data_IF_298259843722
#
_entry.id   IF_298259843722
#
_cell.length_a   1.000
_cell.length_b   1.000
_cell.length_c   1.000
_cell.angle_alpha   90.00
_cell.angle_beta   90.00
_cell.angle_gamma   90.00
#
_symmetry.space_group_name_H-M   'P 1'
#
loop_
_entity.id
_entity.type
_entity.pdbx_description
1 polymer ?
#
# COMPACT_ATOMS: atom_id res chain seq x y z
N UNK A 1 17.07 -20.03 -4.36
CA UNK A 1 15.70 -20.72 -4.48
C UNK A 1 14.90 -19.58 -5.39
N UNK A 2 14.44 -20.24 -6.35
CA UNK A 2 13.37 -19.55 -7.23
C UNK A 2 12.12 -18.49 -6.41
N UNK A 3 12.32 -18.90 -5.01
CA UNK A 3 10.83 -18.58 -4.09
C UNK A 3 11.11 -17.16 -3.66
N UNK A 4 12.40 -17.34 -3.29
CA UNK A 4 13.10 -16.07 -2.52
C UNK A 4 13.69 -15.41 -3.86
N UNK A 5 12.94 -13.87 -3.82
CA UNK A 5 13.27 -12.52 -4.55
C UNK A 5 13.67 -11.62 -3.94
N UNK A 6 13.88 -10.15 -4.51
CA UNK A 6 14.24 -8.94 -3.90
C UNK A 6 13.91 -7.92 -4.59
N UNK A 7 13.28 -6.68 -4.30
CA UNK A 7 13.26 -5.54 -4.85
C UNK A 7 13.77 -4.41 -4.35
N UNK A 8 14.52 -3.10 -4.83
CA UNK A 8 14.64 -2.25 -4.28
C UNK A 8 13.81 -1.04 -4.26
N UNK A 9 13.74 -0.46 -3.13
CA UNK A 9 12.60 0.38 -2.87
C UNK A 9 13.61 1.81 -2.41
N UNK A 10 13.81 2.58 -3.05
CA UNK A 10 14.26 4.01 -2.34
C UNK A 10 13.26 4.78 -1.31
N UNK A 11 14.02 5.13 0.23
CA UNK A 11 13.11 5.92 1.24
C UNK A 11 14.44 6.80 1.53
N UNK A 12 13.37 8.22 1.54
CA UNK A 12 13.94 8.80 1.98
C UNK A 12 15.66 9.23 1.25
N UNK A 13 15.89 8.88 -0.15
CA UNK A 13 17.19 8.65 -1.29
C UNK A 13 18.17 8.37 -0.85
N UNK A 14 17.39 6.94 -0.25
CA UNK A 14 18.34 5.83 0.10
C UNK A 14 17.97 4.70 -0.47
N UNK A 15 18.37 3.92 -1.33
CA UNK A 15 17.97 2.66 -1.84
C UNK A 15 18.20 1.46 -0.52
N UNK A 16 16.91 0.58 -0.65
CA UNK A 16 16.92 -0.45 0.06
C UNK A 16 16.73 -1.58 -0.83
N UNK A 17 17.24 -2.77 -0.20
CA UNK A 17 16.65 -4.00 -0.86
C UNK A 17 15.54 -5.02 0.49
N UNK A 18 14.27 -4.96 -0.09
CA UNK A 18 13.27 -5.92 0.74
C UNK A 18 13.62 -7.47 -0.07
N UNK A 19 14.15 -8.10 0.84
CA UNK A 19 13.48 -9.63 0.24
C UNK A 19 12.65 -10.20 0.94
N UNK A 20 12.24 -11.20 0.42
CA UNK A 20 11.22 -11.81 0.31
C UNK A 20 10.51 -13.30 -0.11
N UNK A 21 10.09 -13.71 0.62
CA UNK A 21 9.99 -15.62 0.14
C UNK A 21 8.89 -15.94 -0.08
N UNK A 22 8.35 -16.54 -1.68
CA UNK A 22 7.47 -16.92 -1.73
C UNK A 22 6.72 -18.10 -1.63
N UNK A 23 6.02 -18.47 -0.22
CA UNK A 23 5.57 -19.87 -0.31
C UNK A 23 4.71 -20.36 -1.09
N UNK A 24 3.29 -19.12 -1.40
CA UNK A 24 2.27 -19.66 -1.72
C UNK A 24 1.68 -18.25 -2.61
N UNK A 25 1.48 -18.13 -3.83
CA UNK A 25 1.24 -17.13 -4.16
C UNK A 25 0.03 -15.86 -4.06
N UNK A 26 -1.07 -17.27 -3.68
CA UNK A 26 -2.62 -16.85 -3.56
C UNK A 26 -3.08 -17.48 -4.69
N UNK A 27 -4.40 -18.12 -4.93
CA UNK A 27 -4.77 -18.52 -5.90
C UNK A 27 -6.73 -17.80 -5.68
N UNK A 28 -6.92 -16.74 -5.78
CA UNK A 28 -8.64 -16.05 -5.75
C UNK A 28 -8.96 -16.31 -6.73
N UNK A 29 -10.61 -17.24 -6.14
CA UNK A 29 -11.63 -17.78 -7.39
C UNK A 29 -11.90 -16.35 -7.91
N UNK A 30 -11.97 -15.14 -7.54
CA UNK A 30 -12.09 -13.94 -8.45
C UNK A 30 -10.78 -13.15 -8.04
N UNK A 31 -9.83 -13.22 -8.98
CA UNK A 31 -8.62 -12.57 -9.08
C UNK A 31 -8.35 -11.10 -9.25
N UNK A 32 -8.52 -10.43 -8.20
CA UNK A 32 -8.88 -8.87 -8.13
C UNK A 32 -7.02 -8.08 -8.71
N UNK A 33 -5.77 -9.49 -8.60
CA UNK A 33 -4.69 -9.04 -9.42
C UNK A 33 -3.79 -8.66 -7.61
N UNK A 34 -2.65 -8.05 -7.34
CA UNK A 34 -2.04 -7.60 -6.69
C UNK A 34 -2.28 -6.48 -6.11
N UNK A 35 -2.08 -6.59 -4.42
CA UNK A 35 -2.50 -4.67 -3.69
C UNK A 35 -1.29 -4.18 -4.89
N UNK A 36 -1.82 -2.93 -4.45
CA UNK A 36 -0.88 -1.54 -4.66
C UNK A 36 -0.51 -1.00 -3.51
N UNK A 37 0.58 -0.17 -3.26
CA UNK A 37 1.04 0.17 -1.76
C UNK A 37 0.29 1.21 -1.37
N UNK A 38 -1.00 1.40 -1.58
CA UNK A 38 -2.19 2.40 -0.92
C UNK A 38 -3.69 1.41 -0.95
N UNK A 39 -3.42 0.28 -1.01
CA UNK A 39 -4.74 -0.91 -0.79
C UNK A 39 -4.96 -1.18 1.03
N UNK A 40 -6.14 -1.28 1.15
CA UNK A 40 -6.15 -1.59 2.53
C UNK A 40 -6.29 -3.38 2.44
N UNK A 41 -5.25 -3.73 3.12
CA UNK A 41 -5.65 -5.84 3.18
C UNK A 41 -5.71 -6.24 4.28
N UNK A 42 -6.54 -7.24 4.00
CA UNK A 42 -6.73 -8.22 5.44
C UNK A 42 -5.90 -9.32 5.95
N UNK A 43 -4.99 -9.40 6.64
CA UNK A 43 -4.20 -10.13 6.66
C UNK A 43 -3.94 -10.65 8.23
N UNK A 44 -3.17 -12.17 7.66
CA UNK A 44 -2.45 -12.72 9.16
C UNK A 44 -0.94 -12.91 9.37
N UNK A 45 -0.45 -11.99 10.18
CA UNK A 45 1.13 -11.81 10.84
C UNK A 45 1.38 -12.62 11.83
N UNK A 46 3.16 -12.95 12.08
CA UNK A 46 3.49 -12.63 13.03
C UNK A 46 5.23 -12.42 12.94
N UNK A 47 5.46 -11.23 13.47
CA UNK A 47 7.20 -10.29 13.94
C UNK A 47 7.75 -10.68 14.87
N UNK A 48 8.81 -11.17 13.85
CA UNK A 48 9.97 -11.40 14.86
C UNK A 48 11.12 -10.30 14.10
N UNK A 49 12.10 -10.16 15.38
CA UNK A 49 13.27 -9.18 15.17
C UNK A 49 14.48 -9.99 14.92
N UNK A 50 14.95 -9.62 13.67
CA UNK A 50 16.35 -10.73 13.44
C UNK A 50 17.24 -9.57 14.42
N UNK A 51 18.51 -10.73 15.27
CA UNK A 51 19.01 -10.10 16.50
C UNK A 51 20.10 -10.12 16.19
N UNK A 52 20.67 -11.90 15.67
CA UNK A 52 21.85 -12.10 14.52
C UNK A 52 21.82 -12.58 13.52
N UNK A 53 22.93 -12.78 12.51
CA UNK A 53 23.34 -13.64 11.73
C UNK A 53 22.61 -14.76 11.41
N UNK A 54 22.26 -15.72 12.36
CA UNK A 54 21.47 -17.02 12.55
C UNK A 54 20.57 -16.81 13.96
N UNK A 55 19.95 -15.90 14.10
CA UNK A 55 18.95 -15.60 15.48
C UNK A 55 18.00 -15.12 15.39
N UNK A 56 16.67 -15.05 15.66
CA UNK A 56 16.11 -14.27 15.65
C UNK A 56 15.26 -14.39 16.97
N UNK A 57 14.26 -13.34 17.51
CA UNK A 57 13.58 -13.35 18.70
C UNK A 57 12.39 -13.85 18.96
N UNK A 58 12.05 -14.44 19.77
CA UNK A 58 10.30 -14.38 20.01
C UNK A 58 10.01 -13.09 19.28
N UNK A 59 8.42 -13.49 19.27
CA UNK A 59 7.25 -12.35 18.47
C UNK A 59 7.50 -11.39 19.04
N UNK A 60 7.35 -10.17 18.47
CA UNK A 60 6.83 -9.08 19.37
C UNK A 60 5.81 -8.56 19.26
N UNK A 61 4.99 -8.78 18.23
CA UNK A 61 3.56 -8.80 17.29
C UNK A 61 3.11 -10.25 16.53
N UNK A 62 1.75 -10.21 16.63
CA UNK A 62 1.44 -10.86 15.82
C UNK A 62 -0.21 -11.12 15.81
N UNK A 63 -1.40 -11.24 14.66
CA UNK A 63 -2.71 -10.93 14.35
C UNK A 63 -2.90 -12.25 13.71
N UNK A 64 -3.88 -12.50 13.62
CA UNK A 64 -4.53 -13.74 13.32
C UNK A 64 -5.83 -13.51 12.04
N UNK A 65 -5.90 -12.50 12.14
CA UNK A 65 -6.99 -11.69 11.19
C UNK A 65 -7.04 -10.15 11.44
N UNK A 66 -6.79 -8.54 10.45
CA UNK A 66 -6.76 -7.41 11.05
C UNK A 66 -6.78 -7.19 9.66
N UNK A 67 -7.74 -6.13 9.72
CA UNK A 67 -7.18 -4.61 8.42
C UNK A 67 -6.40 -3.86 8.78
N UNK A 68 -5.59 -3.43 7.51
CA UNK A 68 -4.81 -2.37 7.49
C UNK A 68 -4.46 -1.58 6.20
N UNK A 69 -4.42 -0.33 6.18
CA UNK A 69 -3.93 0.40 4.86
C UNK A 69 -2.41 0.67 4.90
N UNK A 70 -2.20 -0.14 3.86
CA UNK A 70 -0.52 0.14 2.99
C UNK A 70 0.10 1.17 3.38
N UNK A 71 -0.84 2.73 2.97
CA UNK A 71 0.09 3.90 3.12
C UNK A 71 0.35 4.14 4.76
N UNK A 72 -0.35 3.64 5.64
CA UNK A 72 -0.14 3.73 6.99
C UNK A 72 0.80 3.05 7.91
N UNK A 73 1.62 1.64 6.65
CA UNK A 73 2.38 0.52 7.67
C UNK A 73 3.39 0.83 7.60
N UNK A 74 4.61 0.42 7.85
CA UNK A 74 6.13 0.48 7.79
C UNK A 74 6.14 0.05 6.24
N UNK A 75 7.57 0.81 5.22
CA UNK A 75 7.37 0.42 4.12
C UNK A 75 7.89 -0.86 3.59
N UNK A 76 8.69 -1.82 4.45
CA UNK A 76 8.47 -3.10 3.79
C UNK A 76 7.05 -3.80 3.96
N UNK A 77 6.26 -3.33 4.36
CA UNK A 77 5.16 -3.76 4.86
C UNK A 77 4.17 -3.46 3.31
N UNK A 78 4.86 -2.39 3.07
CA UNK A 78 3.57 -1.21 1.48
C UNK A 78 4.13 -2.27 0.32
N UNK A 79 5.51 -2.09 -0.12
CA UNK A 79 5.67 -3.09 -0.97
C UNK A 79 6.33 -4.36 -0.59
N UNK A 80 6.17 -4.77 0.21
CA UNK A 80 6.12 -6.43 0.62
C UNK A 80 4.65 -6.98 0.10
N UNK A 81 3.20 -6.49 0.58
CA UNK A 81 2.08 -6.97 0.10
C UNK A 81 1.82 -7.20 -1.31
N UNK A 82 2.36 -6.21 -2.01
CA UNK A 82 2.26 -6.19 -3.61
C UNK A 82 2.67 -7.53 -4.37
N UNK A 83 3.57 -8.29 -3.65
CA UNK A 83 3.98 -9.65 -4.32
C UNK A 83 3.25 -10.72 -3.80
N UNK A 84 1.83 -10.43 -3.51
CA UNK A 84 1.27 -11.75 -3.12
C UNK A 84 -0.26 -11.17 -3.59
N UNK A 85 -1.25 -12.62 -3.86
CA UNK A 85 -2.42 -11.94 -4.37
C UNK A 85 -3.33 -12.63 -3.03
N UNK A 86 -4.88 -12.01 -3.06
CA UNK A 86 -5.73 -12.72 -2.13
C UNK A 86 -5.89 -14.29 -2.36
N UNK A 87 -6.80 -14.74 -0.74
CA UNK A 87 -7.26 -16.11 -0.86
C UNK A 87 -8.95 -15.89 -1.21
N UNK A 88 -9.46 -16.86 -1.08
CA UNK A 88 -11.22 -17.28 -1.32
C UNK A 88 -11.57 -17.12 0.44
N UNK A 89 -12.48 -16.22 0.82
CA UNK A 89 -13.39 -16.27 1.61
C UNK A 89 -13.91 -17.57 2.14
N UNK A 90 -13.90 -18.54 2.70
CA UNK A 90 -14.29 -19.84 2.54
C UNK A 90 -15.29 -20.16 4.57
N UNK A 91 -15.32 -18.90 4.71
CA UNK A 91 -16.32 -19.14 6.08
C UNK A 91 -17.87 -19.39 6.02
N UNK A 92 -17.64 -20.73 6.73
CA UNK A 92 -19.21 -21.01 6.90
C UNK A 92 -20.19 -20.52 8.56
N UNK A 93 -20.72 -21.49 9.02
CA UNK A 93 -21.30 -21.02 10.41
C UNK A 93 -20.50 -21.05 11.77
N UNK A 94 -19.05 -20.54 10.88
CA UNK A 94 -17.90 -20.51 12.00
C UNK A 94 -17.02 -19.16 12.22
N UNK A 95 -16.08 -18.79 12.69
CA UNK A 95 -14.85 -18.12 12.72
C UNK A 95 -14.48 -17.81 10.85
N UNK A 96 -14.60 -16.49 10.79
CA UNK A 96 -13.91 -16.17 9.20
C UNK A 96 -12.33 -16.95 9.11
N UNK A 97 -12.53 -17.63 7.91
CA UNK A 97 -11.80 -18.84 7.46
C UNK A 97 -11.51 -17.87 6.08
N UNK A 98 -10.19 -18.27 5.41
CA UNK A 98 -9.67 -18.01 4.21
C UNK A 98 -8.91 -19.28 3.99
N UNK A 99 -8.85 -19.68 2.21
CA UNK A 99 -8.09 -20.83 1.85
C UNK A 99 -7.26 -20.28 0.75
N UNK A 100 -6.61 -20.75 0.17
CA UNK A 100 -5.13 -20.84 -0.89
C UNK A 100 -4.82 -18.67 -0.71
N UNK A 101 -4.47 -18.47 0.12
CA UNK A 101 -4.12 -17.25 0.77
C UNK A 101 -2.70 -16.89 -0.02
N UNK A 102 -1.86 -15.95 -0.63
CA UNK A 102 -0.69 -15.73 -0.59
C UNK A 102 -0.20 -15.40 0.71
N UNK A 103 0.99 -16.66 0.97
CA UNK A 103 1.62 -16.43 1.79
C UNK A 103 3.14 -16.40 1.80
N UNK A 104 3.53 -16.27 2.92
CA UNK A 104 5.10 -15.96 2.60
C UNK A 104 5.91 -15.27 3.80
N UNK A 105 7.26 -14.57 3.05
CA UNK A 105 8.29 -14.14 4.57
C UNK A 105 8.56 -12.71 3.95
N UNK A 106 8.75 -11.67 4.68
CA UNK A 106 9.41 -10.61 4.54
C UNK A 106 10.65 -10.19 5.46
N UNK A 107 11.65 -10.30 4.77
CA UNK A 107 12.53 -9.79 5.30
C UNK A 107 13.29 -8.14 4.99
N UNK A 108 13.03 -7.34 6.29
CA UNK A 108 12.68 -6.18 6.10
C UNK A 108 14.24 -5.40 6.41
N UNK A 109 14.89 -4.41 6.12
CA UNK A 109 15.41 -3.98 6.19
C UNK A 109 14.99 -2.74 7.34
N UNK A 110 15.94 -2.30 8.24
CA UNK A 110 15.56 -1.47 9.58
C UNK A 110 15.02 0.02 8.66
N UNK A 111 15.65 0.41 7.55
CA UNK A 111 15.52 1.64 7.05
C UNK A 111 13.96 1.82 6.56
N UNK A 112 13.11 0.03 5.80
CA UNK A 112 11.93 0.27 5.64
C UNK A 112 10.93 -0.46 6.64
N UNK A 113 11.41 -0.06 7.90
CA UNK A 113 10.63 -0.15 9.05
C UNK A 113 10.92 0.68 9.93
N UNK A 114 11.64 0.83 11.29
CA UNK A 114 11.32 1.99 12.43
C UNK A 114 13.25 2.22 12.36
N UNK A 115 13.79 2.24 11.21
CA UNK A 115 14.84 3.60 11.12
C UNK A 115 15.82 2.98 12.68
N UNK A 116 16.49 4.06 12.58
CA UNK A 116 17.30 4.80 13.89
C UNK A 116 16.22 5.03 15.17
N UNK A 117 15.06 5.34 14.93
CA UNK A 117 14.06 5.19 16.40
C UNK A 117 13.96 4.30 17.13
N UNK A 118 13.38 3.18 16.30
CA UNK A 118 13.10 2.36 16.81
C UNK A 118 11.37 2.39 17.02
N UNK A 119 10.28 0.79 17.94
CA UNK A 119 9.56 0.99 18.38
C UNK A 119 9.18 0.03 19.40
N UNK A 120 8.49 0.36 20.42
CA UNK A 120 8.35 -0.44 21.38
C UNK A 120 9.57 -1.19 22.09
N UNK A 121 9.07 -2.43 21.79
CA UNK A 121 10.38 -3.48 21.68
C UNK A 121 11.37 -3.80 20.70
N UNK A 122 10.99 -2.85 19.41
CA UNK A 122 12.40 -3.00 18.56
C UNK A 122 13.02 -1.87 18.79
N UNK A 123 14.43 -2.19 18.67
CA UNK A 123 15.14 -1.55 19.21
C UNK A 123 15.66 -0.39 17.67
N UNK A 124 16.87 0.58 17.98
CA UNK A 124 16.74 1.15 16.57
C UNK A 124 17.87 0.30 15.75
N UNK A 125 17.58 0.80 14.53
CA UNK A 125 17.99 -0.06 13.21
C UNK A 125 18.44 -1.81 13.81
N UNK A 126 17.00 -1.93 14.05
CA UNK A 126 16.71 -3.82 13.74
C UNK A 126 16.32 -3.82 12.66
N UNK A 127 16.77 -4.99 11.90
CA UNK A 127 15.29 -5.50 10.90
C UNK A 127 14.69 -6.64 11.39
N UNK A 128 13.42 -6.52 10.59
CA UNK A 128 12.36 -7.36 10.92
C UNK A 128 12.19 -8.78 10.05
N UNK A 129 11.86 -9.08 10.58
CA UNK A 129 10.95 -10.78 9.83
C UNK A 129 9.55 -10.71 9.87
N UNK A 130 8.67 -11.08 8.98
CA UNK A 130 7.03 -11.27 9.09
C UNK A 130 7.00 -12.78 8.19
N UNK A 131 6.17 -13.10 8.72
CA UNK A 131 5.03 -14.70 8.23
C UNK A 131 3.86 -13.81 7.89
N UNK A 132 3.44 -13.85 6.96
CA UNK A 132 2.56 -13.40 6.37
C UNK A 132 1.46 -14.05 5.51
N UNK A 133 0.27 -14.38 5.96
CA UNK A 133 -1.29 -14.55 5.36
C UNK A 133 -1.68 -13.27 4.46
N UNK A 134 -2.00 -12.92 3.12
CA UNK A 134 -2.56 -12.30 2.77
C UNK A 134 -4.34 -12.97 2.49
N UNK A 135 -5.05 -12.29 3.45
CA UNK A 135 -6.16 -13.08 3.19
C UNK A 135 -6.97 -11.93 2.05
N UNK A 136 -7.11 -11.14 2.14
CA UNK A 136 -7.96 -10.39 1.31
C UNK A 136 -7.40 -8.85 1.24
N UNK A 137 -7.81 -8.26 -0.03
CA UNK A 137 -7.95 -6.51 -0.08
C UNK A 137 -8.57 -5.78 -0.63
N UNK A 138 -8.53 -4.34 -0.65
CA UNK A 138 -9.64 -3.61 -1.14
C UNK A 138 -9.25 -3.03 -2.52
N UNK A 139 -8.91 -3.80 -3.42
CA UNK A 139 -8.30 -3.17 -4.49
C UNK A 139 -9.36 -1.22 -5.12
N UNK A 140 -7.74 -0.17 -5.68
CA UNK A 140 -8.33 0.65 -5.42
C UNK A 140 -9.12 1.82 -4.57
N UNK A 141 -8.31 1.25 -2.97
CA UNK A 141 -8.58 2.06 -1.66
C UNK A 141 -8.47 3.43 -2.24
N UNK A 142 -9.69 3.93 -2.05
CA UNK A 142 -10.01 5.34 -1.96
C UNK A 142 -10.12 5.96 -0.86
N UNK A 143 -9.09 7.21 -0.25
CA UNK A 143 -8.83 7.37 1.50
C UNK A 143 -9.71 8.27 1.42
N UNK A 144 -9.75 9.23 1.24
CA UNK A 144 -10.84 10.76 0.69
C UNK A 144 -12.07 10.56 0.79
N UNK A 145 -12.56 9.75 -0.25
CA UNK A 145 -13.50 9.52 -0.89
C UNK A 145 -14.05 10.13 -2.16
N UNK A 146 -13.24 10.58 -2.57
CA UNK A 146 -13.63 11.62 -3.70
C UNK A 146 -14.08 11.41 -4.91
N UNK A 147 -13.54 9.77 -5.54
CA UNK A 147 -13.61 8.94 -6.68
C UNK A 147 -12.39 8.57 -7.32
N UNK A 148 -11.29 9.60 -6.84
CA UNK A 148 -10.04 8.97 -7.47
C UNK A 148 -9.31 7.74 -6.30
N UNK A 149 -8.72 6.63 -6.88
CA UNK A 149 -8.24 5.59 -6.03
C UNK A 149 -7.20 6.39 -5.68
N UNK A 150 -6.27 6.35 -4.45
CA UNK A 150 -5.51 6.67 -3.91
C UNK A 150 -3.99 6.45 -4.48
N UNK A 151 -3.99 5.21 -5.30
CA UNK A 151 -2.63 5.27 -6.09
C UNK A 151 -2.43 5.71 -7.40
N UNK A 152 -3.20 6.28 -7.86
CA UNK A 152 -3.91 7.26 -9.19
C UNK A 152 -3.64 8.97 -8.81
N UNK A 153 -3.54 8.90 -7.85
CA UNK A 153 -3.16 10.25 -7.29
C UNK A 153 -1.79 10.83 -7.28
N UNK A 154 -0.90 9.98 -7.83
CA UNK A 154 0.81 10.08 -8.30
C UNK A 154 0.95 11.19 -9.31
N UNK A 155 0.63 12.31 -9.13
CA UNK A 155 0.52 13.36 -9.87
C UNK A 155 2.13 13.43 -10.41
N UNK A 156 3.26 13.03 -10.01
CA UNK A 156 4.19 13.37 -10.89
C UNK A 156 4.32 11.97 -11.25
N UNK A 157 3.90 10.76 -11.08
CA UNK A 157 4.65 9.86 -11.77
C UNK A 157 5.53 9.06 -11.41
N UNK A 158 5.85 9.07 -9.91
CA UNK A 158 6.83 8.39 -9.55
C UNK A 158 6.66 7.20 -8.70
N UNK A 159 5.65 6.74 -8.87
CA UNK A 159 5.17 5.65 -7.56
C UNK A 159 5.20 5.39 -6.88
N UNK A 160 4.71 6.83 -5.82
CA UNK A 160 4.52 7.29 -4.45
C UNK A 160 3.80 8.49 -4.64
N UNK A 161 2.34 8.14 -4.24
CA UNK A 161 1.28 8.79 -4.52
C UNK A 161 1.45 9.78 -2.63
N UNK A 162 2.36 9.58 -1.71
CA UNK A 162 2.15 9.97 -0.60
C UNK A 162 2.76 11.31 -0.51
N UNK A 163 3.93 11.65 -2.02
CA UNK A 163 4.49 13.12 -1.82
C UNK A 163 4.18 13.72 -2.78
N UNK A 164 2.50 13.61 -3.21
CA UNK A 164 2.44 14.43 -4.23
C UNK A 164 0.85 15.30 -3.39
N UNK A 165 1.41 16.32 -3.30
CA UNK A 165 0.25 17.82 -2.59
C UNK A 165 0.35 18.82 -3.82
N UNK A 166 -0.92 18.47 -4.72
CA UNK A 166 -0.59 19.61 -6.32
C UNK A 166 -1.16 21.15 -5.40
N UNK A 167 -1.60 21.11 -4.73
CA UNK A 167 -2.07 22.64 -4.45
C UNK A 167 -1.27 23.35 -3.13
N UNK A 168 -0.39 22.96 -2.85
CA UNK A 168 0.57 22.67 -1.89
C UNK A 168 0.17 23.29 -0.31
N UNK A 169 -0.80 22.57 -0.43
CA UNK A 169 -1.70 23.05 0.98
C UNK A 169 -0.96 22.38 2.59
N UNK A 170 -0.24 21.04 2.16
CA UNK A 170 0.18 20.32 3.10
C UNK A 170 -0.49 19.20 3.29
N UNK A 171 -1.47 18.68 2.52
CA UNK A 171 -2.14 17.35 2.43
C UNK A 171 -1.88 16.60 1.26
N UNK A 172 -1.40 15.58 1.41
CA UNK A 172 -1.30 14.95 -0.16
C UNK A 172 -2.87 14.65 -0.95
N UNK A 173 -2.33 14.82 -2.05
CA UNK A 173 -3.67 14.81 -2.79
C UNK A 173 -4.59 13.06 -2.23
N UNK A 174 -4.07 11.53 -2.44
CA UNK A 174 -4.74 11.24 -1.80
C UNK A 174 -5.19 10.78 -0.12
N UNK A 175 -5.46 12.11 0.23
CA UNK A 175 -6.28 12.43 1.36
C UNK A 175 -6.77 14.10 1.41
N UNK A 176 -6.61 14.76 0.36
CA UNK A 176 -7.61 15.71 0.00
C UNK A 176 -8.94 15.59 -1.16
N UNK A 177 -9.58 16.34 -0.62
CA UNK A 177 -10.87 16.16 -1.69
C UNK A 177 -11.32 17.01 -2.30
N UNK A 178 -10.18 18.36 -2.73
CA UNK A 178 -9.87 19.18 -3.41
C UNK A 178 -8.63 19.42 -3.62
N UNK A 179 -8.01 18.70 -4.73
CA UNK A 179 -6.50 18.33 -4.96
C UNK A 179 -5.88 19.57 -5.13
N UNK A 180 -6.60 20.65 -6.35
CA UNK A 180 -5.83 21.20 -6.97
C UNK A 180 -6.37 22.64 -6.22
N UNK A 181 -6.86 23.06 -5.33
CA UNK A 181 -7.48 24.05 -4.29
C UNK A 181 -8.14 24.85 -4.90
N UNK A 182 -8.55 24.72 -6.18
CA UNK A 182 -9.54 25.86 -6.88
C UNK A 182 -10.84 25.92 -6.35
N UNK A 183 -11.11 25.39 -5.25
CA UNK A 183 -12.52 25.26 -4.07
C UNK A 183 -13.55 24.51 -5.17
N UNK A 184 -13.25 23.83 -6.17
CA UNK A 184 -14.01 22.90 -6.92
C UNK A 184 -13.96 20.94 -6.05
N UNK A 185 -14.84 20.66 -5.19
CA UNK A 185 -14.03 19.46 -4.91
C UNK A 185 -14.07 18.69 -6.17
N UNK A 186 -12.92 17.69 -6.11
CA UNK A 186 -12.53 16.49 -7.01
C UNK A 186 -13.58 15.62 -7.35
N UNK A 187 -14.70 15.16 -6.54
CA UNK A 187 -15.21 14.01 -6.73
C UNK A 187 -16.77 14.81 -7.89
N UNK A 188 -16.79 16.60 -7.96
CA UNK A 188 -17.68 17.16 -8.55
C UNK A 188 -16.68 17.69 -9.91
N UNK A 189 -16.15 17.50 -10.16
CA UNK A 189 -14.76 17.30 -11.39
C UNK A 189 -14.52 16.03 -12.51
N UNK A 190 -16.00 15.56 -12.40
CA UNK A 190 -16.22 14.04 -12.99
C UNK A 190 -17.10 14.61 -14.54
N UNK A 191 -16.36 15.64 -15.25
CA UNK A 191 -16.92 15.79 -16.55
C UNK A 191 -18.03 14.99 -17.01
N UNK A 192 -17.56 14.19 -17.14
CA UNK A 192 -18.58 12.52 -18.06
C UNK A 192 -19.35 12.04 -17.52
N UNK A 193 -19.68 11.95 -16.08
CA UNK A 193 -20.30 11.40 -14.78
C UNK A 193 -20.03 9.90 -15.38
N UNK A 194 -19.45 9.48 -15.09
CA UNK A 194 -18.93 8.31 -14.49
C UNK A 194 -18.37 7.51 -13.73
N UNK A 195 -18.18 8.63 -12.70
CA UNK A 195 -17.66 8.56 -11.05
C UNK A 195 -16.13 7.90 -11.32
N UNK A 196 -15.74 8.64 -12.05
CA UNK A 196 -14.07 8.65 -11.63
C UNK A 196 -13.71 10.22 -12.75
N UNK A 197 -13.31 10.92 -11.93
CA UNK A 197 -12.57 12.20 -12.05
C UNK A 197 -11.01 11.98 -13.14
N UNK A 198 -10.56 11.13 -12.67
CA UNK A 198 -9.07 11.12 -13.18
C UNK A 198 -9.38 10.87 -14.69
N UNK A 199 -10.27 10.82 -15.16
CA UNK A 199 -10.35 10.22 -16.73
C UNK A 199 -10.90 11.34 -17.53
N UNK A 200 -11.24 12.76 -16.53
CA UNK A 200 -11.59 13.91 -17.01
C UNK A 200 -10.64 14.52 -17.95
N UNK A 201 -10.54 15.46 -19.07
CA UNK A 201 -9.21 16.20 -19.43
C UNK A 201 -10.02 17.40 -20.27
N UNK A 202 -10.43 18.51 -19.75
CA UNK A 202 -10.98 19.49 -20.26
C UNK A 202 -10.85 20.28 -20.98
N UNK A 203 -9.16 20.90 -20.58
CA UNK A 203 -8.87 21.75 -20.91
C UNK A 203 -7.36 21.39 -22.26
N UNK A 204 -8.03 21.92 -23.45
CA UNK A 204 -7.84 22.19 -24.57
C UNK A 204 -6.21 22.19 -24.79
N UNK A 205 -5.69 23.14 -24.17
CA UNK A 205 -4.31 23.66 -23.51
C UNK A 205 -3.53 22.89 -23.23
N UNK A 206 -3.65 21.74 -22.03
CA UNK A 206 -3.12 20.89 -21.48
C UNK A 206 -4.10 19.49 -21.28
N UNK A 207 -3.92 18.97 -22.76
CA UNK A 207 -5.41 17.89 -22.60
C UNK A 207 -4.88 16.45 -21.87
N UNK A 208 -3.54 16.62 -21.30
CA UNK A 208 -2.73 15.23 -20.32
C UNK A 208 -2.86 15.85 -19.10
N UNK A 209 -3.51 16.71 -18.44
CA UNK A 209 -3.50 17.11 -17.23
C UNK A 209 -4.91 17.05 -16.84
N UNK A 210 -5.84 15.88 -15.52
CA UNK A 210 -6.88 15.53 -15.61
C UNK A 210 -6.87 16.94 -14.72
N UNK A 211 -8.56 17.12 -14.86
CA UNK A 211 -9.20 18.50 -14.80
C UNK A 211 -9.36 18.54 -12.81
N UNK A 212 -9.37 17.53 -12.05
CA UNK A 212 -9.38 17.95 -10.52
C UNK A 212 -7.41 17.62 -10.13
N UNK A 213 -6.57 17.96 -11.16
CA UNK A 213 -5.44 18.46 -10.80
C UNK A 213 -5.19 19.86 -11.30
N UNK A 214 -6.29 20.64 -12.13
CA UNK A 214 -5.63 21.63 -12.71
C UNK A 214 -6.61 23.02 -12.31
N UNK A 215 -6.00 24.00 -11.44
CA UNK A 215 -6.78 24.70 -11.02
C UNK A 215 -7.35 26.17 -11.77
N UNK A 216 -7.18 25.54 -13.02
CA UNK A 216 -7.84 26.38 -14.02
C UNK A 216 -9.39 26.02 -14.82
N UNK A 217 -9.84 24.75 -14.60
CA UNK A 217 -10.98 24.10 -14.81
C UNK A 217 -11.44 24.06 -13.71
N UNK A 218 -13.11 24.41 -13.60
CA UNK A 218 -13.83 24.41 -12.31
C UNK A 218 -15.25 23.40 -12.84
#
# INVERSE_FOLDING_TARGET
DAKLKSMSITENEIDYTLYYYVNEIGTPTIDKGYPTVMDSVFVKYYGQRIVETDSISSSFDSNDGVWFTLNGVIRGWSHGFTNFKSGNNVTDNGPITYAECGKGVLFIPSGLAYANIGSGSIAANECLLFYIDLYDFVKGTDHDNDGVASINEDADGNGEPRDDDTDLDGVPNYFDTDDDGDGVLTINEDANKDGNPANDFSDTNNPTLPDYLNPDIK
#
